data_IF_130621048265
#
_entry.id   IF_130621048265
#
_cell.length_a   1.000
_cell.length_b   1.000
_cell.length_c   1.000
_cell.angle_alpha   90.00
_cell.angle_beta   90.00
_cell.angle_gamma   90.00
#
_symmetry.space_group_name_H-M   'P 1'
#
loop_
_entity.id
_entity.type
_entity.pdbx_description
1 polymer ?
#
# COMPACT_ATOMS: atom_id res chain seq x y z
N UNK A 1 19.18 -12.73 3.67
CA UNK A 1 17.97 -11.76 2.36
C UNK A 1 16.98 -11.20 3.52
N UNK A 2 17.31 -10.21 3.11
CA UNK A 2 15.56 -9.37 3.25
C UNK A 2 14.40 -10.02 2.91
N UNK A 3 13.66 -9.68 3.42
CA UNK A 3 11.96 -10.42 2.61
C UNK A 3 10.90 -9.22 2.85
N UNK A 4 11.15 -8.33 4.50
CA UNK A 4 9.84 -7.69 4.64
C UNK A 4 10.54 -6.21 4.52
N UNK A 5 9.47 -5.59 4.01
CA UNK A 5 9.50 -3.85 3.93
C UNK A 5 8.57 -3.75 4.99
N UNK A 6 8.69 -2.16 5.80
CA UNK A 6 7.80 -1.49 6.39
C UNK A 6 7.70 -0.17 5.33
N UNK A 7 6.40 -0.07 5.16
CA UNK A 7 6.30 1.09 4.14
C UNK A 7 5.29 2.30 5.23
N UNK A 8 5.35 3.28 5.80
CA UNK A 8 4.62 4.40 6.70
C UNK A 8 3.99 5.29 5.45
N UNK A 9 2.52 5.34 5.48
CA UNK A 9 1.25 5.59 5.08
C UNK A 9 0.57 6.70 5.56
N UNK A 10 1.13 6.47 7.18
CA UNK A 10 0.03 7.45 7.69
C UNK A 10 0.32 9.39 7.84
N UNK A 11 1.36 9.39 7.19
CA UNK A 11 1.86 10.81 6.84
C UNK A 11 0.68 11.83 6.26
N UNK A 12 0.74 12.92 6.84
CA UNK A 12 -0.44 13.63 6.14
C UNK A 12 -0.30 14.49 5.03
N UNK A 13 0.62 14.13 4.23
CA UNK A 13 0.94 14.41 2.70
C UNK A 13 0.91 16.57 3.06
N UNK A 14 1.22 17.31 3.44
CA UNK A 14 0.68 18.57 3.69
C UNK A 14 1.60 19.31 2.48
N UNK A 15 2.49 19.20 2.23
CA UNK A 15 3.15 19.64 1.04
C UNK A 15 2.41 19.97 -0.22
N UNK A 16 1.44 18.94 -0.60
CA UNK A 16 0.56 18.30 -1.42
C UNK A 16 -0.96 18.91 -1.45
N UNK A 17 -1.28 20.08 -0.34
CA UNK A 17 -2.66 20.51 -0.08
C UNK A 17 -2.95 21.36 -0.89
N UNK A 18 -4.72 21.75 -1.16
CA UNK A 18 -5.22 20.68 -0.81
C UNK A 18 -5.31 19.18 -1.26
N UNK A 19 -4.85 18.77 -2.71
CA UNK A 19 -4.81 18.00 -3.35
C UNK A 19 -4.62 16.67 -2.06
N UNK A 20 -4.13 16.60 -1.02
CA UNK A 20 -4.13 15.54 0.07
C UNK A 20 -5.01 15.47 0.69
N UNK A 21 -5.89 16.48 1.07
CA UNK A 21 -6.74 16.39 1.55
C UNK A 21 -8.38 15.48 1.00
N UNK A 22 -7.62 14.91 0.16
CA UNK A 22 -9.34 14.01 -0.21
C UNK A 22 -8.47 12.63 -1.11
N UNK A 23 -7.07 12.37 -1.25
CA UNK A 23 -6.35 11.84 -2.40
C UNK A 23 -5.18 11.62 -1.09
N UNK A 24 -4.72 10.38 -1.19
CA UNK A 24 -3.15 10.04 -0.49
C UNK A 24 -2.30 10.29 -0.87
N UNK A 25 -0.92 10.90 -0.91
CA UNK A 25 0.12 11.37 -1.64
C UNK A 25 0.77 9.64 -2.80
N UNK A 26 0.14 8.50 -1.85
CA UNK A 26 1.34 7.33 -2.19
C UNK A 26 0.05 7.16 -3.55
N UNK A 27 -1.18 7.37 -3.67
CA UNK A 27 -1.80 6.74 -4.62
C UNK A 27 -1.89 7.60 -5.92
N UNK A 28 -1.49 8.99 -5.88
CA UNK A 28 -1.21 10.12 -6.98
C UNK A 28 -0.85 9.04 -8.05
N UNK A 29 -1.33 8.93 -8.94
CA UNK A 29 -1.08 8.10 -10.32
C UNK A 29 0.58 8.87 -11.09
N UNK A 30 1.21 7.99 -11.42
CA UNK A 30 2.53 7.93 -12.98
C UNK A 30 1.74 7.24 -13.84
N UNK A 31 1.93 7.90 -14.88
CA UNK A 31 0.96 7.00 -15.63
C UNK A 31 0.49 5.53 -15.46
N UNK A 32 -1.31 6.33 -14.83
CA UNK A 32 -1.73 5.41 -14.72
C UNK A 32 -2.31 4.15 -13.84
N UNK A 33 -0.92 4.58 -12.77
CA UNK A 33 -0.30 3.34 -11.79
C UNK A 33 -0.16 4.22 -10.68
N UNK A 34 -0.69 4.08 -9.32
CA UNK A 34 -0.63 4.42 -7.76
C UNK A 34 1.19 4.63 -8.35
N UNK A 35 2.09 5.31 -7.58
CA UNK A 35 3.16 5.66 -7.16
C UNK A 35 3.85 4.46 -5.75
N UNK A 36 3.01 4.30 -5.30
CA UNK A 36 3.12 3.02 -4.24
C UNK A 36 3.24 1.86 -5.25
N UNK A 37 2.75 1.15 -6.28
CA UNK A 37 2.55 0.44 -6.96
C UNK A 37 4.34 0.30 -7.38
N UNK A 38 4.92 1.75 -8.12
CA UNK A 38 5.92 1.39 -8.63
C UNK A 38 7.03 0.80 -7.33
N UNK A 39 6.77 1.57 -5.89
CA UNK A 39 7.80 1.12 -5.12
C UNK A 39 7.83 -0.36 -4.54
N UNK A 40 6.55 -0.97 -4.64
CA UNK A 40 5.95 -2.29 -4.01
C UNK A 40 7.04 -3.19 -5.34
N UNK A 41 6.98 -2.61 -7.06
CA UNK A 41 7.50 -3.80 -7.49
C UNK A 41 9.09 -3.58 -7.56
N UNK A 42 9.66 -2.33 -7.09
CA UNK A 42 11.01 -2.31 -6.88
C UNK A 42 11.39 -3.21 -6.03
N UNK A 43 10.61 -3.05 -4.61
CA UNK A 43 10.49 -4.07 -3.80
C UNK A 43 10.25 -5.68 -4.06
N UNK A 44 9.75 -6.01 -5.11
CA UNK A 44 9.61 -7.54 -5.03
C UNK A 44 10.68 -8.03 -6.17
N UNK A 45 11.09 -7.05 -7.20
CA UNK A 45 12.43 -7.20 -7.60
C UNK A 45 13.73 -7.69 -6.85
N UNK A 46 13.66 -7.03 -6.03
CA UNK A 46 15.10 -6.91 -4.89
C UNK A 46 14.94 -8.12 -3.91
N UNK A 47 13.77 -8.78 -4.04
CA UNK A 47 13.63 -10.31 -3.33
C UNK A 47 12.30 -9.96 -2.15
N UNK A 48 11.71 -8.42 -1.61
CA UNK A 48 11.00 -8.64 -0.81
C UNK A 48 9.46 -9.34 -1.14
N UNK A 49 9.08 -10.28 0.06
CA UNK A 49 8.02 -10.89 -0.11
C UNK A 49 6.71 -10.44 0.98
N UNK A 50 6.78 -9.18 2.18
CA UNK A 50 5.72 -9.19 2.67
C UNK A 50 6.18 -7.87 2.71
N UNK A 51 4.70 -6.92 2.63
CA UNK A 51 4.70 -5.26 3.13
C UNK A 51 3.88 -5.60 4.16
N UNK A 52 4.66 -4.65 4.96
CA UNK A 52 3.44 -4.21 6.24
C UNK A 52 3.42 -2.63 6.24
N UNK A 53 2.25 -1.90 5.78
CA UNK A 53 1.50 -0.25 5.33
C UNK A 53 1.17 -0.09 7.16
N UNK A 54 2.03 1.06 7.22
CA UNK A 54 1.43 1.40 8.52
C UNK A 54 0.57 2.60 7.96
N UNK A 55 -0.92 2.71 8.20
CA UNK A 55 -2.01 3.33 7.64
C UNK A 55 -2.14 4.17 8.61
N UNK A 56 -3.42 5.48 8.51
CA UNK A 56 -3.86 5.89 9.31
C UNK A 56 -5.58 5.43 9.03
N UNK A 57 -6.18 4.86 10.77
CA UNK A 57 -7.67 4.16 10.61
C UNK A 57 -8.71 4.61 10.13
N UNK A 58 -8.67 6.17 10.55
CA UNK A 58 -9.59 7.28 9.96
C UNK A 58 -9.76 7.68 8.59
N UNK A 59 -8.47 7.19 7.60
CA UNK A 59 -8.12 7.13 6.29
C UNK A 59 -7.97 5.88 5.30
N UNK A 60 -9.26 5.03 4.89
CA UNK A 60 -8.84 3.91 4.58
C UNK A 60 -8.44 4.27 3.07
N UNK A 61 -8.19 4.91 2.07
CA UNK A 61 -8.09 4.89 1.24
C UNK A 61 -6.84 3.56 0.28
N UNK A 62 -5.89 3.33 1.29
CA UNK A 62 -5.24 2.82 0.38
C UNK A 62 -5.70 1.57 0.91
N UNK A 63 -6.16 1.27 1.99
CA UNK A 63 -6.92 -0.30 2.02
C UNK A 63 -7.96 -0.42 1.47
N UNK A 64 -8.47 0.21 0.85
CA UNK A 64 -9.79 0.03 -0.19
C UNK A 64 -8.83 0.10 -1.42
N UNK A 65 -7.94 0.27 -2.03
CA UNK A 65 -7.38 0.33 -3.02
C UNK A 65 -7.07 -1.53 -3.34
N UNK A 66 -6.54 -1.81 -2.46
CA UNK A 66 -6.35 -3.15 -2.69
C UNK A 66 -7.39 -3.87 -1.89
N UNK A 67 -8.29 -3.72 -1.52
CA UNK A 67 -9.09 -4.74 -0.13
C UNK A 67 -10.44 -3.95 -0.40
N UNK A 68 -11.37 -4.90 -0.56
CA UNK A 68 -13.08 -4.75 -0.06
C UNK A 68 -13.70 -3.74 -0.97
N UNK A 69 -12.82 -3.11 -1.75
CA UNK A 69 -13.23 -2.42 -2.97
C UNK A 69 -14.51 -2.51 -4.02
N UNK A 70 -16.18 -2.54 -3.19
CA UNK A 70 -16.90 -3.17 -4.32
C UNK A 70 -17.21 -2.52 -5.77
N UNK A 71 -16.79 -0.86 -5.35
CA UNK A 71 -17.24 -0.51 -6.50
C UNK A 71 -16.39 -1.21 -7.72
N UNK A 72 -15.09 -1.29 -7.45
CA UNK A 72 -14.22 -1.85 -8.23
C UNK A 72 -14.19 -3.64 -8.76
N UNK A 73 -14.58 -4.40 -7.47
CA UNK A 73 -15.22 -5.95 -7.92
C UNK A 73 -16.30 -5.71 -8.88
N UNK A 74 -17.43 -5.14 -8.22
CA UNK A 74 -18.56 -4.75 -9.18
C UNK A 74 -18.17 -4.51 -10.63
N UNK A 75 -17.73 -3.90 -11.02
CA UNK A 75 -17.19 -3.61 -12.31
C UNK A 75 -16.24 -4.78 -12.98
N UNK A 76 -15.46 -5.35 -12.36
CA UNK A 76 -14.89 -6.49 -12.94
C UNK A 76 -15.57 -7.64 -12.75
N UNK A 77 -16.31 -7.89 -12.50
CA UNK A 77 -17.94 -8.57 -12.49
C UNK A 77 -18.60 -8.70 -13.76
N UNK A 78 -18.71 -7.16 -13.94
CA UNK A 78 -19.74 -7.01 -15.00
C UNK A 78 -18.65 -7.27 -17.06
N UNK A 79 -17.51 -7.11 -16.35
CA UNK A 79 -16.28 -6.79 -17.60
C UNK A 79 -15.39 -8.19 -17.61
N UNK A 80 -15.63 -9.07 -17.50
CA UNK A 80 -14.82 -10.48 -17.10
C UNK A 80 -14.33 -10.58 -18.18
N UNK A 81 -14.88 -10.33 -19.75
CA UNK A 81 -14.31 -10.52 -20.64
C UNK A 81 -13.34 -9.35 -21.40
N UNK A 82 -12.78 -8.29 -20.75
CA UNK A 82 -11.84 -7.52 -20.83
C UNK A 82 -10.52 -7.73 -19.85
N UNK A 83 -9.67 -8.19 -21.43
CA UNK A 83 -8.43 -8.37 -20.99
C UNK A 83 -7.52 -7.51 -20.19
N UNK A 84 -7.80 -6.38 -20.43
CA UNK A 84 -6.82 -5.55 -19.47
C UNK A 84 -6.76 -5.17 -18.22
N UNK A 85 -8.29 -5.59 -17.64
CA UNK A 85 -9.63 -5.73 -16.74
C UNK A 85 -8.56 -6.89 -15.58
N UNK A 86 -8.56 -8.31 -16.70
CA UNK A 86 -8.06 -9.47 -15.84
C UNK A 86 -6.65 -9.39 -15.36
N UNK A 87 -5.60 -8.40 -15.83
CA UNK A 87 -4.27 -8.55 -15.77
C UNK A 87 -4.11 -7.01 -14.67
N UNK A 88 -5.15 -6.68 -14.41
CA UNK A 88 -5.53 -5.74 -13.47
C UNK A 88 -5.95 -6.31 -12.19
N UNK A 89 -6.99 -7.02 -12.28
CA UNK A 89 -7.56 -7.67 -11.18
C UNK A 89 -6.23 -8.72 -10.71
N UNK A 90 -5.73 -9.88 -11.36
CA UNK A 90 -4.47 -10.57 -11.34
C UNK A 90 -3.32 -10.33 -10.20
N UNK A 91 -3.01 -8.93 -10.72
CA UNK A 91 -1.76 -7.78 -9.95
C UNK A 91 -2.23 -7.69 -8.69
N UNK A 92 -3.97 -7.20 -8.78
CA UNK A 92 -4.19 -6.50 -6.98
C UNK A 92 -4.41 -7.77 -6.27
N UNK A 93 -4.97 -9.01 -7.13
CA UNK A 93 -4.78 -10.26 -6.09
C UNK A 93 -3.08 -10.73 -5.51
N UNK A 94 -2.53 -10.59 -6.32
CA UNK A 94 -1.10 -10.97 -6.28
C UNK A 94 -0.50 -10.48 -4.66
N UNK A 95 -1.24 -8.65 -5.05
CA UNK A 95 -0.57 -7.59 -4.22
C UNK A 95 -1.24 -8.17 -2.87
N UNK A 96 -2.43 -8.68 -2.70
CA UNK A 96 -3.26 -8.70 -1.26
C UNK A 96 -2.78 -9.74 -0.49
N UNK A 97 -1.72 -10.82 -1.20
CA UNK A 97 -1.32 -11.46 -0.27
C UNK A 97 0.12 -11.21 0.31
N UNK A 98 0.09 -10.02 -0.10
CA UNK A 98 1.68 -9.82 0.16
C UNK A 98 1.20 -8.52 1.44
N UNK A 99 0.32 -8.08 1.37
CA UNK A 99 0.00 -6.79 2.08
C UNK A 99 0.04 -7.18 3.55
N UNK A 100 0.35 -6.71 5.00
CA UNK A 100 -0.40 -6.31 6.16
C UNK A 100 -0.18 -5.10 6.28
N UNK A 101 -1.28 -4.56 7.11
CA UNK A 101 -1.79 -3.52 7.44
C UNK A 101 -1.54 -3.32 9.06
N UNK A 102 -1.09 -2.40 9.67
CA UNK A 102 -0.75 -1.92 10.79
C UNK A 102 -1.45 -0.47 10.97
N UNK A 103 -2.14 -0.19 12.04
CA UNK A 103 -2.83 1.20 12.36
C UNK A 103 -1.99 2.52 12.95
N UNK A 104 -1.16 3.62 12.38
CA UNK A 104 -1.16 4.61 13.28
C UNK A 104 -2.16 5.64 13.22
N UNK A 105 -2.72 5.89 14.49
CA UNK A 105 -3.28 7.19 14.44
C UNK A 105 -3.07 8.33 14.91
N UNK A 106 -2.05 8.23 15.70
CA UNK A 106 -1.48 10.13 15.43
C UNK A 106 -0.10 9.75 14.42
N UNK A 107 -0.16 11.16 13.94
CA UNK A 107 1.13 11.07 12.99
C UNK A 107 2.75 11.05 13.97
N UNK A 108 3.25 10.76 14.73
CA UNK A 108 3.86 10.48 15.76
C UNK A 108 5.58 9.84 15.20
N UNK A 109 5.68 9.96 13.60
CA UNK A 109 6.61 9.95 13.15
C UNK A 109 7.25 8.55 13.01
N UNK A 110 8.82 8.36 11.90
CA UNK A 110 8.82 7.09 11.38
C UNK A 110 8.92 6.50 12.51
N UNK A 111 9.64 6.58 13.39
CA UNK A 111 10.40 5.70 14.17
C UNK A 111 9.45 4.98 15.06
N UNK A 112 7.99 5.77 15.66
CA UNK A 112 6.98 5.26 16.19
C UNK A 112 6.12 4.36 15.02
N UNK A 113 6.10 4.72 13.87
CA UNK A 113 5.19 3.47 12.73
C UNK A 113 6.39 2.25 12.88
N UNK A 114 7.57 1.97 13.10
CA UNK A 114 8.43 0.89 12.61
C UNK A 114 8.40 0.61 14.14
N UNK A 115 7.91 1.11 15.34
CA UNK A 115 7.86 0.21 16.30
C UNK A 115 6.79 0.07 16.67
N UNK A 116 5.70 0.22 15.82
CA UNK A 116 4.13 -0.51 15.17
C UNK A 116 4.28 -1.74 14.77
N UNK A 117 5.56 -2.02 14.23
CA UNK A 117 5.44 -3.18 13.25
C UNK A 117 6.23 -4.12 14.10
N UNK A 118 6.56 -4.00 15.28
CA UNK A 118 7.95 -5.45 16.20
C UNK A 118 7.14 -6.13 15.90
N UNK A 119 5.84 -6.58 16.15
CA UNK A 119 5.19 -7.88 16.50
C UNK A 119 5.15 -8.69 15.05
N UNK A 120 5.21 -7.93 14.15
CA UNK A 120 4.94 -8.26 12.31
C UNK A 120 6.59 -8.93 12.12
N UNK A 121 7.65 -8.32 12.52
CA UNK A 121 8.89 -8.54 11.84
C UNK A 121 9.27 -10.20 12.12
N UNK A 122 9.65 -10.65 11.26
CA UNK A 122 10.11 -12.43 11.35
C UNK A 122 11.85 -12.19 11.90
N UNK A 123 12.32 -11.25 10.81
CA UNK A 123 13.71 -11.46 10.74
C UNK A 123 14.45 -10.25 11.60
N UNK A 124 15.89 -10.64 11.49
CA UNK A 124 16.94 -9.13 12.28
C UNK A 124 16.68 -8.24 11.39
N UNK A 125 16.42 -8.27 10.29
CA UNK A 125 16.78 -7.00 9.21
C UNK A 125 15.49 -6.93 8.39
N UNK A 126 14.72 -5.95 8.00
CA UNK A 126 13.84 -5.06 7.64
C UNK A 126 14.30 -3.86 6.55
N UNK A 127 13.46 -3.52 5.46
CA UNK A 127 13.51 -2.51 4.29
C UNK A 127 12.86 -1.74 4.98
N UNK A 128 12.70 -0.39 5.22
CA UNK A 128 11.91 0.74 5.35
C UNK A 128 11.93 1.92 4.21
N UNK A 129 10.70 2.08 3.63
CA UNK A 129 10.91 3.06 2.65
C UNK A 129 10.47 4.14 3.01
N UNK A 130 10.62 5.40 2.48
CA UNK A 130 9.91 6.78 2.70
C UNK A 130 9.43 7.36 1.85
#
# INVERSE_FOLDING_TARGET
MIKQAIIPLAGLGTRLLPLTSVIQKELLPINGKPNLEYIMEECIEAGIKEFIFVVPKNRPTIKKYFFNNNFYEKIIKKKKKDKRLKIIFKRIKTYQKMIKFVYQNKPDGTGDAVLKCKKYLKGKHFLMLL
#
